data_IF_003873670492
#
_entry.id   IF_003873670492
#
_cell.length_a   1.000
_cell.length_b   1.000
_cell.length_c   1.000
_cell.angle_alpha   90.00
_cell.angle_beta   90.00
_cell.angle_gamma   90.00
#
_symmetry.space_group_name_H-M   'P 1'
#
loop_
_entity.id
_entity.type
_entity.pdbx_description
1 polymer ?
#
# COMPACT_ATOMS: atom_id res chain seq x y z
N UNK A 1 8.21 -16.51 1.06
CA UNK A 1 6.90 -16.21 1.45
C UNK A 1 6.51 -15.03 1.77
N UNK A 2 5.84 -14.55 1.51
CA UNK A 2 5.64 -12.84 1.68
C UNK A 2 4.37 -12.90 3.12
N UNK A 3 4.18 -11.86 3.77
CA UNK A 3 3.13 -11.82 4.67
C UNK A 3 2.12 -12.03 4.01
N UNK A 4 1.42 -13.00 5.04
CA UNK A 4 -0.21 -12.96 4.98
C UNK A 4 -0.86 -12.47 5.94
N UNK A 5 -1.49 -11.19 5.63
CA UNK A 5 -2.32 -10.29 6.49
C UNK A 5 -3.57 -11.05 6.56
N UNK A 6 -3.74 -11.47 8.10
CA UNK A 6 -5.16 -12.15 8.33
C UNK A 6 -6.01 -10.56 9.19
N UNK A 7 -6.40 -10.11 8.11
CA UNK A 7 -7.48 -9.16 8.56
C UNK A 7 -8.77 -9.58 8.36
N UNK A 8 -9.60 -9.51 9.30
CA UNK A 8 -10.89 -9.86 9.43
C UNK A 8 -11.62 -9.22 7.71
N UNK A 9 -12.28 -9.88 6.94
CA UNK A 9 -13.08 -9.09 5.92
C UNK A 9 -12.23 -8.99 4.35
N UNK A 10 -11.08 -9.53 4.86
CA UNK A 10 -10.56 -9.88 3.65
C UNK A 10 -10.39 -11.32 3.27
N UNK A 11 -10.95 -11.95 2.02
CA UNK A 11 -10.95 -12.96 1.69
C UNK A 11 -9.66 -13.87 1.67
N UNK A 12 -9.54 -14.93 1.96
CA UNK A 12 -8.21 -16.12 1.74
C UNK A 12 -7.91 -15.74 0.57
N UNK A 13 -8.57 -15.48 -0.56
CA UNK A 13 -7.91 -14.90 -1.70
C UNK A 13 -7.63 -13.89 -2.14
N UNK A 14 -7.45 -13.01 -1.35
CA UNK A 14 -7.10 -11.19 -0.90
C UNK A 14 -6.00 -10.87 -1.02
N UNK A 15 -5.56 -10.73 -1.87
CA UNK A 15 -3.72 -10.65 -1.95
C UNK A 15 -3.17 -9.16 -1.82
N UNK A 16 -2.69 -8.76 -0.72
CA UNK A 16 -2.41 -7.70 -0.43
C UNK A 16 -0.90 -8.32 -0.30
N UNK A 17 -0.14 -6.99 -1.09
CA UNK A 17 1.19 -6.71 -1.67
C UNK A 17 2.36 -5.34 -0.78
N UNK A 18 2.69 -6.52 0.10
CA UNK A 18 3.56 -5.43 1.01
C UNK A 18 4.85 -5.27 0.47
N UNK A 19 5.37 -4.12 1.09
CA UNK A 19 7.26 -4.23 0.43
C UNK A 19 7.46 -3.07 1.87
N UNK A 20 8.71 -3.77 2.17
CA UNK A 20 9.18 -2.89 3.60
C UNK A 20 9.70 -1.41 2.98
N UNK A 21 9.60 -0.65 3.84
CA UNK A 21 9.83 0.91 3.73
C UNK A 21 11.20 1.52 4.30
N UNK A 22 12.20 2.39 4.53
CA UNK A 22 12.59 2.78 5.31
C UNK A 22 12.36 3.37 6.44
N UNK A 23 12.58 3.22 7.51
CA UNK A 23 12.46 3.23 8.71
C UNK A 23 11.94 4.93 9.34
N UNK A 24 12.54 6.02 8.25
CA UNK A 24 12.62 7.43 8.52
C UNK A 24 12.24 7.91 7.03
N UNK A 25 11.34 6.80 6.44
CA UNK A 25 10.43 7.17 5.14
C UNK A 25 8.63 7.73 5.77
N UNK A 26 8.64 7.37 7.35
CA UNK A 26 7.53 7.55 7.87
C UNK A 26 7.73 8.90 9.32
N UNK A 27 6.73 10.22 9.06
CA UNK A 27 6.45 10.69 10.35
C UNK A 27 5.38 11.00 10.43
N UNK A 28 4.97 11.02 12.23
CA UNK A 28 3.81 11.22 12.52
C UNK A 28 3.51 12.00 13.64
N UNK A 29 2.50 13.17 13.40
CA UNK A 29 2.45 13.42 14.89
C UNK A 29 0.93 14.03 15.10
N UNK A 30 1.23 13.10 16.49
CA UNK A 30 -0.54 13.10 16.92
C UNK A 30 -0.98 14.67 17.65
N UNK A 31 -0.54 15.20 17.85
CA UNK A 31 -0.15 16.88 17.79
C UNK A 31 -0.77 17.87 16.75
N UNK A 32 -0.21 17.34 16.07
CA UNK A 32 -0.81 18.11 14.29
C UNK A 32 -2.05 17.45 13.71
N UNK A 33 -2.26 15.98 14.20
CA UNK A 33 -3.13 14.95 13.34
C UNK A 33 -2.42 15.16 12.08
N UNK A 34 -1.60 14.86 11.88
CA UNK A 34 -0.88 14.57 10.54
C UNK A 34 0.43 13.41 10.43
N UNK A 35 0.18 13.11 9.26
CA UNK A 35 1.17 12.14 8.68
C UNK A 35 1.79 12.78 7.77
N UNK A 36 3.26 11.48 7.53
CA UNK A 36 3.81 12.00 6.30
C UNK A 36 4.63 10.58 5.66
N UNK A 37 4.73 10.30 4.43
CA UNK A 37 5.53 8.64 4.03
C UNK A 37 6.34 9.31 2.77
N UNK A 38 7.13 9.52 3.18
CA UNK A 38 7.96 10.03 1.92
C UNK A 38 9.44 9.07 1.94
N UNK A 39 9.23 8.11 0.45
CA UNK A 39 10.32 6.94 0.49
C UNK A 39 10.54 7.09 -1.34
N UNK A 40 11.87 6.63 -2.06
CA UNK A 40 12.62 6.70 -2.20
C UNK A 40 13.08 5.41 -3.02
N UNK A 41 13.16 5.18 -3.80
CA UNK A 41 14.33 3.54 -4.56
C UNK A 41 13.30 2.71 -3.92
N UNK A 42 12.32 2.47 -3.27
CA UNK A 42 11.93 1.21 -2.78
C UNK A 42 11.42 0.26 -3.95
N UNK A 43 12.27 -1.33 -3.51
CA UNK A 43 11.63 -2.57 -4.73
C UNK A 43 10.48 -2.49 -4.19
N UNK A 44 9.04 -3.34 -5.79
CA UNK A 44 8.11 -3.25 -5.00
C UNK A 44 7.53 -4.73 -6.14
N UNK A 45 6.56 -5.21 -6.27
CA UNK A 45 5.98 -6.47 -7.16
C UNK A 45 4.97 -5.91 -7.95
N UNK A 46 4.94 -5.50 -9.21
CA UNK A 46 4.14 -5.18 -10.22
C UNK A 46 3.80 -6.77 -11.01
N UNK A 47 2.09 -7.07 -11.19
CA UNK A 47 2.04 -7.83 -11.84
C UNK A 47 1.78 -7.85 -13.80
N UNK A 48 1.87 -6.39 -13.76
CA UNK A 48 1.65 -5.87 -15.35
C UNK A 48 0.62 -5.69 -15.78
N UNK A 49 -0.46 -6.88 -15.31
CA UNK A 49 -1.76 -6.44 -15.96
C UNK A 49 -2.63 -7.39 -14.79
N UNK A 50 -3.79 -7.00 -14.59
CA UNK A 50 -4.64 -7.42 -13.76
C UNK A 50 -5.32 -8.88 -14.13
N UNK A 51 -4.89 -9.15 -15.37
CA UNK A 51 -5.00 -11.14 -15.48
C UNK A 51 -4.14 -11.94 -14.70
N UNK A 52 -2.40 -11.20 -15.11
CA UNK A 52 -1.35 -11.97 -14.63
C UNK A 52 -2.10 -11.71 -12.78
N UNK A 53 -2.56 -11.01 -12.32
CA UNK A 53 -2.38 -10.61 -10.73
C UNK A 53 -3.94 -11.60 -10.62
N UNK A 54 -4.74 -12.44 -11.27
CA UNK A 54 -5.86 -13.31 -11.10
C UNK A 54 -5.75 -14.81 -11.83
N UNK A 55 -4.38 -15.28 -11.99
CA UNK A 55 -4.19 -16.27 -12.87
C UNK A 55 -4.32 -17.24 -11.51
N UNK A 56 -4.99 -18.15 -11.44
CA UNK A 56 -5.06 -19.41 -10.64
C UNK A 56 -4.38 -20.56 -10.35
N UNK A 57 -3.75 -20.20 -11.51
CA UNK A 57 -2.48 -21.22 -11.67
C UNK A 57 -1.01 -20.88 -11.31
N UNK A 58 -0.83 -19.74 -11.25
CA UNK A 58 0.53 -18.63 -10.60
C UNK A 58 -0.14 -18.14 -9.68
N UNK A 59 -0.07 -19.07 -8.20
CA UNK A 59 -0.58 -18.20 -6.68
C UNK A 59 -0.38 -16.66 -6.29
N UNK A 60 0.72 -16.16 -6.98
CA UNK A 60 1.47 -14.97 -7.38
C UNK A 60 1.60 -14.29 -8.39
N UNK A 61 1.09 -14.88 -9.54
CA UNK A 61 1.15 -13.74 -10.88
C UNK A 61 2.54 -13.99 -11.34
N UNK A 62 2.88 -13.60 -12.53
CA UNK A 62 3.99 -13.26 -13.03
C UNK A 62 4.86 -12.11 -12.81
N UNK A 63 4.95 -12.13 -10.99
CA UNK A 63 5.80 -11.13 -10.71
C UNK A 63 7.02 -10.56 -11.69
N UNK A 64 7.13 -9.10 -11.45
CA UNK A 64 7.46 -8.22 -11.68
C UNK A 64 8.69 -7.20 -10.89
N UNK A 65 9.73 -7.12 -11.01
CA UNK A 65 10.26 -6.15 -10.25
C UNK A 65 10.05 -4.96 -10.88
N UNK A 66 9.37 -3.87 -9.91
CA UNK A 66 8.92 -2.19 -10.05
C UNK A 66 9.89 -1.61 -9.17
N UNK A 67 9.94 -0.24 -9.57
CA UNK A 67 10.93 0.32 -8.74
C UNK A 67 9.49 1.76 -8.08
N UNK A 68 9.19 2.04 -7.03
CA UNK A 68 9.11 3.00 -6.29
C UNK A 68 10.26 4.20 -6.58
N UNK A 69 10.30 4.88 -7.68
CA UNK A 69 11.53 5.89 -7.70
C UNK A 69 11.06 6.88 -6.45
N UNK A 70 9.67 7.37 -6.34
CA UNK A 70 9.84 8.59 -5.39
C UNK A 70 8.10 8.36 -4.76
N UNK A 71 7.82 8.05 -3.87
CA UNK A 71 6.48 8.33 -3.44
C UNK A 71 6.27 9.22 -1.81
N UNK A 72 5.59 10.45 -2.28
CA UNK A 72 4.81 11.24 -1.32
C UNK A 72 3.62 10.84 -1.14
N UNK A 73 3.15 10.90 0.26
CA UNK A 73 1.58 10.90 0.72
C UNK A 73 2.17 11.61 1.82
N UNK A 74 1.12 12.75 1.96
CA UNK A 74 0.84 13.84 3.48
C UNK A 74 -0.75 13.26 3.68
N UNK A 75 -0.69 13.12 4.96
CA UNK A 75 -1.88 13.37 5.29
C UNK A 75 -2.12 14.45 6.43
N UNK A 76 -3.37 15.37 6.65
CA UNK A 76 -3.52 16.36 7.15
C UNK A 76 -5.43 16.73 6.97
N UNK A 77 -5.39 18.03 7.73
CA UNK A 77 -6.52 18.69 7.27
C UNK A 77 -7.80 17.76 8.40
N UNK A 78 -8.06 16.98 9.43
CA UNK A 78 -8.87 16.18 10.04
C UNK A 78 -10.08 17.16 9.99
N UNK A 79 -11.11 16.44 9.11
CA UNK A 79 -12.63 16.88 9.14
C UNK A 79 -13.37 16.59 9.80
N UNK A 80 -12.96 15.08 10.62
CA UNK A 80 -14.00 14.53 11.77
C UNK A 80 -12.93 13.40 12.70
N UNK A 81 -13.27 13.84 13.95
CA UNK A 81 -12.47 12.79 15.06
C UNK A 81 -13.39 11.79 15.71
N UNK A 82 -13.25 10.27 15.79
CA UNK A 82 -14.09 9.43 15.86
C UNK A 82 -13.49 8.16 17.22
N UNK A 83 -14.06 7.78 17.76
CA UNK A 83 -13.43 7.30 19.06
C UNK A 83 -14.33 5.46 18.93
N UNK A 84 -13.93 4.73 19.10
CA UNK A 84 -14.50 3.89 18.93
C UNK A 84 -13.73 2.69 19.99
N UNK A 85 -14.58 1.59 21.59
CA UNK A 85 -14.22 1.19 22.33
C UNK A 85 -14.97 -0.35 22.02
N UNK A 86 -14.46 -1.54 21.99
CA UNK A 86 -15.01 -2.90 22.16
C UNK A 86 -14.87 -3.28 23.72
N UNK A 87 -15.61 -3.65 24.71
CA UNK A 87 -15.54 -4.10 25.51
C UNK A 87 -14.96 -5.68 25.80
N UNK A 88 -15.74 -6.84 24.71
CA UNK A 88 -15.35 -7.77 24.20
C UNK A 88 -14.53 -8.31 24.51
N UNK A 89 -13.64 -7.43 22.91
CA UNK A 89 -12.45 -7.89 22.52
C UNK A 89 -11.22 -6.64 23.31
N UNK A 90 -11.90 -6.34 23.90
CA UNK A 90 -10.78 -4.90 24.40
C UNK A 90 -10.05 -3.73 23.65
N UNK A 91 -10.85 -3.72 22.89
CA UNK A 91 -10.37 -2.86 21.27
C UNK A 91 -10.62 -1.51 22.02
N UNK A 92 -9.49 -0.76 21.67
CA UNK A 92 -9.96 0.95 21.88
C UNK A 92 -9.09 1.76 20.47
N UNK A 93 -9.84 2.60 19.80
CA UNK A 93 -9.07 3.16 18.73
C UNK A 93 -9.53 4.38 18.71
N UNK A 94 -8.66 5.57 18.59
CA UNK A 94 -8.84 6.65 18.28
C UNK A 94 -8.75 7.02 17.15
N UNK A 95 -9.61 8.02 16.16
CA UNK A 95 -9.32 8.01 14.41
C UNK A 95 -9.45 9.34 14.30
N UNK A 96 -8.46 10.05 13.48
CA UNK A 96 -8.47 11.36 12.46
C UNK A 96 -8.74 10.94 11.37
N UNK A 97 -10.36 11.52 11.13
CA UNK A 97 -10.67 11.00 9.32
C UNK A 97 -9.79 12.32 8.58
N UNK A 98 -9.48 12.07 7.67
CA UNK A 98 -8.79 13.56 7.02
C UNK A 98 -8.57 13.37 5.86
N UNK A 99 -7.79 14.33 5.07
CA UNK A 99 -7.36 14.41 3.69
C UNK A 99 -5.79 13.80 3.64
N UNK A 100 -5.65 13.20 2.29
CA UNK A 100 -4.20 12.75 1.98
C UNK A 100 -3.96 13.51 1.03
N UNK A 101 -2.59 13.96 0.63
CA UNK A 101 -2.16 14.31 -0.88
C UNK A 101 -0.99 13.26 -1.18
N UNK A 102 -1.09 12.71 -2.48
CA UNK A 102 -0.26 11.80 -2.98
C UNK A 102 0.47 12.24 -4.37
N UNK A 103 1.44 11.88 -4.46
CA UNK A 103 2.65 12.37 -5.46
C UNK A 103 3.24 10.83 -5.87
N UNK A 104 3.40 9.87 -6.93
CA UNK A 104 3.84 9.14 -7.05
C UNK A 104 4.72 8.70 -8.33
N UNK A 105 5.98 8.15 -8.67
CA UNK A 105 7.07 8.44 -9.75
C UNK A 105 7.28 6.72 -9.70
N UNK A 106 6.71 5.68 -10.51
CA UNK A 106 7.27 3.90 -10.81
C UNK A 106 7.56 4.05 -11.39
N UNK A 107 8.26 2.99 -12.06
CA UNK A 107 8.73 2.20 -13.23
C UNK A 107 9.12 0.94 -12.80
N UNK A 108 8.74 0.35 -13.95
CA UNK A 108 9.38 -1.41 -14.33
C UNK A 108 10.25 -1.49 -15.55
N UNK A 109 11.11 -2.69 -14.72
CA UNK A 109 12.35 -2.91 -16.06
C UNK A 109 11.37 -3.56 -16.71
N UNK A 110 12.30 -3.25 -18.37
CA UNK A 110 11.85 -4.29 -19.54
C UNK A 110 12.26 -6.04 -19.32
N UNK A 111 11.75 -6.60 -19.50
CA UNK A 111 11.77 -8.16 -19.87
C UNK A 111 12.56 -8.94 -20.73
N UNK A 112 13.59 -9.29 -20.45
CA UNK A 112 13.69 -10.14 -21.72
C UNK A 112 12.60 -11.34 -22.03
N UNK A 113 13.01 -11.77 -23.56
CA UNK A 113 12.03 -12.71 -24.03
C UNK A 113 12.75 -14.08 -23.15
N UNK A 114 12.34 -14.82 -22.96
CA UNK A 114 12.57 -15.91 -22.05
C UNK A 114 11.81 -17.43 -22.97
N UNK A 115 12.44 -18.19 -23.18
CA UNK A 115 12.21 -19.80 -23.51
C UNK A 115 11.74 -20.25 -22.87
N UNK A 116 11.83 -21.12 -21.60
CA UNK A 116 11.63 -21.76 -20.50
C UNK A 116 11.02 -20.96 -19.15
N UNK A 117 9.44 -20.61 -18.86
CA UNK A 117 8.54 -20.90 -19.70
C UNK A 117 8.94 -20.05 -21.39
N UNK A 118 8.01 -20.53 -22.05
CA UNK A 118 8.04 -19.12 -23.44
C UNK A 118 7.39 -18.04 -22.49
N UNK A 119 8.52 -17.00 -22.87
CA UNK A 119 7.38 -15.80 -22.65
C UNK A 119 8.29 -14.64 -23.94
N UNK A 120 7.38 -13.85 -23.72
CA UNK A 120 7.72 -12.57 -24.96
C UNK A 120 8.36 -11.46 -24.21
N UNK A 121 9.40 -10.56 -24.71
CA UNK A 121 9.90 -9.65 -23.96
C UNK A 121 8.27 -8.51 -23.86
N UNK A 122 8.90 -7.88 -23.10
CA UNK A 122 8.21 -6.82 -22.49
C UNK A 122 8.93 -5.37 -22.25
N UNK A 123 8.21 -4.46 -22.69
CA UNK A 123 8.80 -2.92 -22.59
C UNK A 123 8.08 -2.53 -21.03
N UNK A 124 9.14 -2.53 -19.96
CA UNK A 124 9.35 -1.73 -19.16
C UNK A 124 8.27 -0.56 -19.48
N UNK A 125 7.87 0.19 -18.01
CA UNK A 125 6.84 1.39 -18.38
C UNK A 125 7.41 2.21 -17.45
N UNK A 126 7.40 3.65 -17.52
CA UNK A 126 7.30 4.62 -16.52
C UNK A 126 6.04 5.59 -16.08
N UNK A 127 5.68 5.26 -14.91
CA UNK A 127 4.94 6.22 -14.43
C UNK A 127 4.75 7.23 -13.84
N UNK A 128 3.91 8.81 -13.78
CA UNK A 128 4.65 9.90 -13.35
C UNK A 128 3.04 10.77 -12.90
N UNK A 129 3.32 10.98 -11.61
CA UNK A 129 1.81 11.70 -11.26
C UNK A 129 1.88 12.63 -11.85
N UNK A 130 0.85 13.55 -12.96
CA UNK A 130 0.94 14.53 -13.51
C UNK A 130 0.71 16.00 -12.67
N UNK A 131 -0.08 15.61 -11.29
CA UNK A 131 0.21 16.01 -10.39
C UNK A 131 -0.46 15.38 -9.07
N UNK A 132 0.13 16.19 -7.83
CA UNK A 132 -0.79 15.95 -6.82
C UNK A 132 -1.89 15.51 -6.79
N UNK A 133 -1.77 14.07 -6.28
CA UNK A 133 -4.04 13.78 -6.49
C UNK A 133 -4.19 13.87 -4.68
N UNK A 134 -4.95 14.58 -4.85
CA UNK A 134 -5.99 14.90 -3.69
C UNK A 134 -6.98 13.61 -3.19
N UNK A 135 -6.96 13.35 -2.04
CA UNK A 135 -7.77 12.07 -0.75
C UNK A 135 -8.66 13.00 -0.42
N UNK A 136 -10.04 12.54 -0.46
CA UNK A 136 -11.12 13.68 0.03
C UNK A 136 -11.60 12.58 1.38
N UNK A 137 -10.90 11.45 1.70
CA UNK A 137 -10.92 10.35 2.74
C UNK A 137 -9.83 9.33 2.90
N UNK A 138 -9.09 10.08 4.27
CA UNK A 138 -8.03 9.39 4.34
C UNK A 138 -8.08 9.52 6.09
N UNK A 139 -7.18 8.17 6.76
CA UNK A 139 -7.50 8.49 8.52
C UNK A 139 -6.23 7.93 9.10
N UNK A 140 -6.08 8.66 10.08
CA UNK A 140 -5.01 8.36 11.14
C UNK A 140 -5.87 7.74 12.16
N UNK A 141 -5.06 6.44 12.56
CA UNK A 141 -5.45 5.65 13.71
C UNK A 141 -4.78 5.44 14.90
N UNK A 142 -4.87 5.77 15.79
CA UNK A 142 -3.94 5.27 17.22
C UNK A 142 -5.01 4.10 17.79
N UNK A 143 -4.71 3.20 17.89
CA UNK A 143 -5.00 1.68 18.60
C UNK A 143 -4.58 1.73 19.84
N UNK A 144 -4.96 0.61 20.99
CA UNK A 144 -4.55 0.53 22.14
C UNK A 144 -5.24 -0.92 22.49
N UNK A 145 -4.18 -2.19 22.60
CA UNK A 145 -4.83 -3.40 23.06
C UNK A 145 -6.20 -3.81 22.16
N UNK A 146 -6.65 -5.64 21.82
CA UNK A 146 -7.66 -5.95 21.35
C UNK A 146 -7.24 -6.17 20.24
N UNK A 147 -8.20 -6.71 19.54
CA UNK A 147 -8.58 -6.96 18.37
C UNK A 147 -9.44 -6.39 17.92
N UNK A 148 -9.57 -5.85 16.76
CA UNK A 148 -10.62 -5.45 16.07
C UNK A 148 -11.62 -5.67 15.56
N UNK A 149 -11.71 -7.20 15.05
CA UNK A 149 -12.70 -7.81 14.87
C UNK A 149 -12.11 -9.85 15.24
N UNK A 150 -12.79 -10.35 16.11
CA UNK A 150 -12.61 -11.87 16.16
C UNK A 150 -13.22 -13.01 15.66
#
# INVERSE_FOLDING_TARGET
MGPHSYDPGLSESEVVWTTEIPEDGVDFSVSEEAASLHVKNVLAFDTFTVANSLDQHHPMGSKLNAIINSLRIDWSRTITRRSHTDCVDAFRGNFFEDSATIEVTATTLPVPAAECPPQQARSGFRFVSSRTTAVHFAQIGRERNGVFFA
#
